data_IF_140167705746
#
_entry.id   IF_140167705746
#
_cell.length_a   1.000
_cell.length_b   1.000
_cell.length_c   1.000
_cell.angle_alpha   90.00
_cell.angle_beta   90.00
_cell.angle_gamma   90.00
#
_symmetry.space_group_name_H-M   'P 1'
#
loop_
_entity.id
_entity.type
_entity.pdbx_description
1 polymer ?
#
# COMPACT_ATOMS: atom_id res chain seq x y z
N UNK A 1 -7.90 16.12 2.45
CA UNK A 1 -7.51 14.67 2.05
C UNK A 1 -9.10 14.64 1.42
N UNK A 2 -9.00 15.17 0.35
CA UNK A 2 -10.15 14.73 -1.01
C UNK A 2 -10.24 14.07 -1.39
N UNK A 3 -9.01 13.84 -2.31
CA UNK A 3 -9.09 12.48 -3.33
C UNK A 3 -7.66 11.55 -2.75
N UNK A 4 -8.20 10.08 -2.98
CA UNK A 4 -7.25 9.27 -2.41
C UNK A 4 -7.23 8.18 -3.43
N UNK A 5 -5.52 8.06 -3.42
CA UNK A 5 -5.00 7.06 -4.55
C UNK A 5 -5.16 5.62 -3.56
N UNK A 6 -6.20 4.58 -3.65
CA UNK A 6 -5.85 2.97 -3.07
C UNK A 6 -4.60 2.28 -4.30
N UNK A 7 -4.02 2.05 -3.80
CA UNK A 7 -2.85 1.07 -4.75
C UNK A 7 -3.27 -0.34 -4.41
N UNK A 8 -3.43 -1.63 -4.63
CA UNK A 8 -3.70 -2.56 -4.63
C UNK A 8 -5.15 -2.90 -3.61
N UNK A 9 -5.73 -1.45 -4.72
CA UNK A 9 -7.72 -1.89 -4.02
C UNK A 9 -8.62 -2.67 -5.05
N UNK A 10 -7.78 -3.41 -5.49
CA UNK A 10 -8.73 -5.03 -6.03
C UNK A 10 -8.79 -5.93 -5.10
N UNK A 11 -6.93 -5.82 -4.44
CA UNK A 11 -7.09 -7.25 -3.33
C UNK A 11 -8.33 -7.04 -2.47
N UNK A 12 -7.90 -8.48 -1.42
CA UNK A 12 -9.14 -8.73 -0.31
C UNK A 12 -9.46 -7.43 0.70
N UNK A 13 -8.50 -7.00 1.25
CA UNK A 13 -8.41 -5.86 2.18
C UNK A 13 -8.36 -4.31 1.40
N UNK A 14 -8.02 -4.16 0.47
CA UNK A 14 -7.81 -2.68 -0.35
C UNK A 14 -9.50 -2.40 -0.82
N UNK A 15 -10.02 -3.76 -1.49
CA UNK A 15 -11.20 -3.47 -1.81
C UNK A 15 -12.57 -3.47 -1.41
N UNK A 16 -12.46 -3.87 0.73
CA UNK A 16 -13.28 -3.57 1.38
C UNK A 16 -12.72 -2.49 1.80
N UNK A 17 -11.43 -1.63 1.99
CA UNK A 17 -11.54 -0.26 2.52
C UNK A 17 -12.28 0.89 1.08
N UNK A 18 -12.08 0.37 -0.03
CA UNK A 18 -12.62 1.23 -0.97
C UNK A 18 -14.02 1.43 -0.70
N UNK A 19 -14.69 0.32 -0.69
CA UNK A 19 -16.23 0.07 -0.35
C UNK A 19 -16.33 0.95 0.91
N UNK A 20 -15.70 0.78 2.19
CA UNK A 20 -15.98 1.07 3.28
C UNK A 20 -15.97 3.25 3.50
N UNK A 21 -14.89 3.67 2.56
CA UNK A 21 -14.79 4.80 2.17
C UNK A 21 -15.75 5.60 1.30
N UNK A 22 -16.24 4.63 0.00
CA UNK A 22 -17.34 5.44 -0.69
C UNK A 22 -18.81 5.31 -0.08
N UNK A 23 -19.05 4.49 1.15
CA UNK A 23 -20.21 4.15 1.71
C UNK A 23 -20.32 5.26 2.95
N UNK A 24 -18.93 5.47 3.23
CA UNK A 24 -19.23 6.29 4.81
C UNK A 24 -19.03 7.50 4.65
N UNK A 25 -17.85 7.82 3.28
CA UNK A 25 -17.39 8.96 3.24
C UNK A 25 -17.48 10.04 1.77
N UNK A 26 -16.87 11.27 1.99
CA UNK A 26 -17.47 11.75 0.16
C UNK A 26 -16.10 12.05 -0.51
N UNK A 27 -15.06 11.42 -0.24
CA UNK A 27 -13.46 11.36 -1.21
C UNK A 27 -14.20 10.59 -2.03
N UNK A 28 -13.45 11.19 -3.38
CA UNK A 28 -12.52 10.61 -4.53
C UNK A 28 -11.67 9.44 -4.20
N UNK A 29 -12.21 8.65 -4.77
CA UNK A 29 -11.24 7.01 -5.04
C UNK A 29 -11.13 6.42 -6.24
N UNK A 30 -9.43 6.93 -6.17
CA UNK A 30 -9.03 6.01 -7.39
C UNK A 30 -7.99 4.74 -6.99
N UNK A 31 -8.66 4.18 -7.33
CA UNK A 31 -7.97 2.54 -7.07
C UNK A 31 -7.01 2.24 -8.42
N UNK A 32 -5.44 2.08 -7.92
CA UNK A 32 -4.30 1.78 -8.80
C UNK A 32 -4.02 -0.07 -8.49
N UNK A 33 -4.21 -0.41 -9.44
CA UNK A 33 -4.50 -1.88 -9.39
C UNK A 33 -3.69 -2.69 -10.47
N UNK A 34 -2.84 -3.94 -10.33
CA UNK A 34 -2.10 -4.30 -11.58
C UNK A 34 -2.70 -5.29 -12.22
N UNK A 35 -4.05 -5.78 -11.18
CA UNK A 35 -4.52 -7.17 -11.30
C UNK A 35 -3.59 -8.68 -11.63
N UNK A 36 -2.35 -8.31 -10.62
CA UNK A 36 -2.29 -9.71 -10.51
C UNK A 36 -2.42 -10.92 -10.18
N UNK A 37 -2.38 -12.02 -9.58
CA UNK A 37 -2.84 -13.13 -9.16
C UNK A 37 -4.09 -12.93 -8.17
N UNK A 38 -3.77 -12.21 -6.69
CA UNK A 38 -4.48 -11.75 -6.19
C UNK A 38 -5.58 -10.41 -6.40
N UNK A 39 -5.40 -9.63 -7.74
CA UNK A 39 -6.70 -8.51 -7.62
C UNK A 39 -7.54 -8.98 -8.57
N UNK A 40 -8.41 -8.72 -7.85
CA UNK A 40 -9.81 -9.16 -8.70
C UNK A 40 -11.11 -7.99 -9.03
N UNK A 41 -10.88 -7.63 -10.08
CA UNK A 41 -12.34 -6.77 -10.08
C UNK A 41 -13.44 -6.76 -9.81
N UNK A 42 -14.00 -8.15 -9.74
CA UNK A 42 -15.18 -8.44 -9.45
C UNK A 42 -15.19 -7.99 -7.43
N UNK A 43 -14.04 -7.85 -6.79
CA UNK A 43 -14.22 -7.41 -5.70
C UNK A 43 -14.42 -5.86 -5.24
N UNK A 44 -14.55 -5.30 -7.02
CA UNK A 44 -15.21 -3.82 -6.67
C UNK A 44 -16.49 -3.60 -7.73
N UNK A 45 -17.14 -4.29 -7.82
CA UNK A 45 -18.54 -4.69 -8.74
C UNK A 45 -19.35 -3.21 -8.25
N UNK A 46 -19.64 -3.75 -6.49
CA UNK A 46 -20.67 -2.39 -5.77
C UNK A 46 -19.94 -0.97 -6.29
N UNK A 47 -18.45 -0.71 -6.54
CA UNK A 47 -18.12 0.59 -6.34
C UNK A 47 -18.23 1.39 -7.77
N UNK A 48 -18.52 0.17 -9.17
CA UNK A 48 -18.79 0.69 -10.74
C UNK A 48 -19.98 1.40 -10.61
N UNK A 49 -19.97 2.65 -11.31
CA UNK A 49 -21.25 3.13 -11.29
C UNK A 49 -21.04 4.14 -10.51
N UNK A 50 -20.45 3.93 -9.10
CA UNK A 50 -20.15 5.39 -8.22
C UNK A 50 -19.55 6.73 -8.81
N UNK A 51 -19.93 8.06 -8.96
CA UNK A 51 -18.75 8.81 -9.50
C UNK A 51 -17.83 9.06 -9.08
N UNK A 52 -17.78 8.97 -7.86
CA UNK A 52 -16.62 9.18 -7.05
C UNK A 52 -15.14 8.00 -6.94
N UNK A 53 -15.87 6.77 -7.89
CA UNK A 53 -14.92 6.09 -7.54
C UNK A 53 -14.28 6.15 -9.36
N UNK A 54 -12.96 5.49 -9.93
CA UNK A 54 -12.13 5.56 -10.57
C UNK A 54 -11.32 4.23 -10.43
N UNK A 55 -11.28 4.18 -11.07
CA UNK A 55 -9.84 2.66 -11.69
C UNK A 55 -8.95 3.13 -12.63
N UNK A 56 -7.91 2.70 -12.54
CA UNK A 56 -6.56 2.72 -13.02
C UNK A 56 -5.85 1.45 -12.88
N UNK A 57 -5.50 0.87 -14.57
CA UNK A 57 -4.82 -0.67 -13.91
C UNK A 57 -3.04 0.19 -14.39
N UNK A 58 -2.55 -0.78 -13.56
CA UNK A 58 -1.41 -0.06 -13.62
C UNK A 58 -0.27 -0.86 -12.56
N UNK A 59 1.07 -0.73 -12.76
CA UNK A 59 1.96 -1.29 -11.74
C UNK A 59 2.74 -0.19 -11.12
N UNK A 60 3.10 -0.23 -9.72
CA UNK A 60 3.34 0.50 -8.54
C UNK A 60 4.76 0.76 -8.98
N UNK A 61 5.33 -0.55 -9.37
CA UNK A 61 6.76 -0.26 -9.88
C UNK A 61 6.96 1.16 -11.19
N UNK A 62 5.87 1.34 -11.92
CA UNK A 62 6.29 2.04 -12.90
C UNK A 62 5.90 3.80 -12.51
N UNK A 63 7.03 4.09 -12.45
CA UNK A 63 6.86 5.53 -11.39
C UNK A 63 6.26 6.75 -12.19
N UNK A 64 6.44 6.08 -14.33
CA UNK A 64 5.46 7.48 -15.00
C UNK A 64 4.29 6.90 -14.88
N UNK A 65 3.68 5.82 -14.90
CA UNK A 65 2.04 5.78 -14.69
C UNK A 65 1.78 6.21 -13.22
N UNK A 66 2.17 5.60 -12.18
CA UNK A 66 1.86 6.40 -10.76
C UNK A 66 2.13 7.75 -11.34
N UNK A 67 3.01 8.38 -11.42
CA UNK A 67 2.82 10.09 -11.50
C UNK A 67 1.91 10.40 -12.96
N UNK A 68 1.38 9.70 -13.87
CA UNK A 68 0.12 10.30 -14.76
C UNK A 68 -0.89 9.84 -13.82
N UNK A 69 -1.34 8.56 -13.19
CA UNK A 69 -2.35 8.58 -12.14
C UNK A 69 -2.86 9.83 -11.34
N UNK A 70 -1.44 10.17 -10.41
CA UNK A 70 -1.64 11.29 -9.57
C UNK A 70 -2.23 12.02 -9.93
N UNK A 71 -1.79 13.09 -11.38
CA UNK A 71 -1.78 14.14 -12.01
C UNK A 71 -2.73 14.22 -12.93
N UNK A 72 -3.72 13.21 -12.96
CA UNK A 72 -4.50 13.08 -13.59
C UNK A 72 -5.77 13.18 -13.24
N UNK A 73 -5.80 12.54 -11.67
CA UNK A 73 -6.86 12.62 -10.59
C UNK A 73 -6.99 13.54 -9.48
N UNK A 74 -5.82 14.45 -9.57
CA UNK A 74 -5.24 15.65 -8.73
C UNK A 74 -5.81 14.74 -7.01
N UNK A 75 -4.50 13.58 -7.08
CA UNK A 75 -4.18 13.09 -5.34
C UNK A 75 -3.64 13.78 -4.58
N UNK A 76 -4.04 13.83 -3.50
CA UNK A 76 -3.69 14.26 -2.15
C UNK A 76 -2.94 13.33 -1.35
N UNK A 77 -3.58 12.09 -1.56
CA UNK A 77 -3.32 11.28 -0.33
C UNK A 77 -3.04 9.71 -1.19
N UNK A 78 -1.70 8.97 -0.91
CA UNK A 78 -1.91 7.99 -1.26
C UNK A 78 -1.53 6.84 -0.16
N UNK A 79 -2.57 5.70 -0.14
CA UNK A 79 -2.73 4.52 0.84
C UNK A 79 -2.45 3.45 -0.16
N UNK A 80 -1.11 2.78 0.41
CA UNK A 80 -0.58 1.82 -0.42
C UNK A 80 -0.77 0.13 0.20
N UNK A 81 -1.97 -0.37 -0.03
CA UNK A 81 -2.36 -1.78 0.08
C UNK A 81 -1.57 -2.64 -0.95
N UNK A 82 -1.41 -2.50 -2.35
CA UNK A 82 -0.06 -3.21 -3.32
C UNK A 82 0.80 -3.30 -2.41
N UNK A 83 0.75 -5.04 -2.23
CA UNK A 83 2.07 -5.47 -2.11
C UNK A 83 2.05 -7.24 -2.59
N UNK A 84 3.17 -8.08 -3.10
CA UNK A 84 2.82 -9.36 -3.29
C UNK A 84 3.52 -9.94 -1.75
N UNK A 85 2.20 -10.90 -1.34
CA UNK A 85 1.40 -10.82 0.13
C UNK A 85 1.72 -12.12 0.38
N UNK A 86 2.31 -13.47 -0.47
CA UNK A 86 1.95 -15.21 -0.63
C UNK A 86 3.44 -15.33 -0.03
N UNK A 87 3.34 -15.95 1.20
CA UNK A 87 5.17 -16.58 1.59
C UNK A 87 5.15 -17.56 1.07
N UNK A 88 4.26 -18.48 0.68
CA UNK A 88 5.03 -19.74 -0.15
C UNK A 88 5.51 -18.58 -1.67
N UNK A 89 5.35 -17.87 -2.33
CA UNK A 89 5.48 -17.73 -3.24
C UNK A 89 6.67 -16.60 -3.07
N UNK A 90 6.73 -16.33 -1.62
CA UNK A 90 7.82 -15.50 -1.38
C UNK A 90 9.45 -15.99 -1.59
N UNK A 91 8.88 -17.39 -1.38
CA UNK A 91 10.05 -18.31 -1.44
C UNK A 91 10.47 -18.93 -2.52
N UNK A 92 9.47 -18.56 -3.80
CA UNK A 92 9.64 -19.59 -5.11
C UNK A 92 10.08 -18.00 -5.79
N UNK A 93 9.76 -16.94 -5.69
CA UNK A 93 10.05 -15.50 -6.24
C UNK A 93 10.74 -14.49 -5.36
N UNK A 94 11.39 -14.81 -4.96
CA UNK A 94 11.92 -13.42 -3.46
C UNK A 94 11.96 -11.95 -4.65
N UNK A 95 12.25 -12.06 -6.00
CA UNK A 95 12.17 -11.31 -6.34
C UNK A 95 11.60 -10.22 -6.68
N UNK A 96 10.61 -10.74 -7.03
CA UNK A 96 9.00 -10.29 -7.07
C UNK A 96 8.41 -9.59 -5.99
N UNK A 97 8.54 -10.26 -4.92
CA UNK A 97 8.28 -9.58 -3.40
C UNK A 97 9.44 -8.81 -3.06
N UNK A 98 10.55 -8.27 -3.49
CA UNK A 98 11.29 -7.17 -3.39
C UNK A 98 11.04 -6.10 -3.84
N UNK A 99 10.46 -6.33 -5.60
CA UNK A 99 10.52 -5.47 -6.61
C UNK A 99 9.04 -5.15 -6.07
N UNK A 100 8.01 -5.77 -5.91
CA UNK A 100 6.70 -4.88 -5.21
C UNK A 100 6.42 -3.84 -4.18
N UNK A 101 6.95 -4.67 -3.09
CA UNK A 101 6.90 -4.37 -1.65
C UNK A 101 7.88 -3.31 -1.64
N UNK A 102 9.36 -3.00 -1.86
CA UNK A 102 10.65 -2.38 -1.45
C UNK A 102 10.60 -1.21 -2.76
N UNK A 103 10.34 -1.57 -3.86
CA UNK A 103 10.56 -0.67 -5.22
C UNK A 103 9.18 0.29 -5.45
N UNK A 104 8.21 -0.66 -5.36
CA UNK A 104 7.14 0.07 -5.68
C UNK A 104 6.61 0.84 -4.68
N UNK A 105 7.36 0.21 -3.11
CA UNK A 105 6.84 1.54 -2.13
C UNK A 105 7.39 2.89 -2.51
N UNK A 106 9.03 2.60 -2.77
CA UNK A 106 9.91 4.31 -2.99
C UNK A 106 9.44 4.23 -3.94
N UNK A 107 8.71 4.19 -4.71
CA UNK A 107 8.07 4.55 -6.43
C UNK A 107 6.82 5.37 -5.80
N UNK A 108 6.05 5.18 -5.17
CA UNK A 108 4.84 5.97 -4.30
C UNK A 108 5.46 7.39 -3.86
N UNK A 109 6.39 6.57 -2.79
CA UNK A 109 6.95 7.73 -1.80
C UNK A 109 8.02 9.18 -3.06
N UNK A 110 8.39 8.80 -3.93
CA UNK A 110 9.01 9.70 -4.49
C UNK A 110 8.25 10.67 -5.34
N UNK A 111 7.05 9.77 -6.58
CA UNK A 111 6.11 10.71 -6.89
C UNK A 111 5.09 10.79 -5.31
N UNK A 112 5.22 10.97 -4.33
CA UNK A 112 4.73 11.66 -3.73
C UNK A 112 5.26 12.86 -3.01
N UNK A 113 6.19 12.67 -2.88
CA UNK A 113 7.49 13.56 -2.92
C UNK A 113 7.34 14.95 -3.91
N UNK A 114 7.80 14.12 -4.87
CA UNK A 114 7.51 15.00 -6.13
C UNK A 114 6.59 16.16 -6.38
N UNK A 115 5.67 15.79 -6.10
CA UNK A 115 4.13 16.26 -6.36
C UNK A 115 3.51 17.26 -5.08
N UNK A 116 5.08 16.67 -3.96
CA UNK A 116 4.07 17.05 -2.71
C UNK A 116 2.56 17.09 -2.22
N UNK A 117 2.87 15.84 -2.27
CA UNK A 117 1.22 15.35 -1.50
C UNK A 117 1.35 15.14 -0.03
N UNK A 118 0.27 15.70 0.83
CA UNK A 118 0.06 16.02 2.06
C UNK A 118 0.09 14.88 2.68
N UNK A 119 -0.17 13.54 2.39
CA UNK A 119 -0.43 12.48 2.78
C UNK A 119 0.34 11.16 2.66
N UNK A 120 0.65 10.05 2.92
CA UNK A 120 1.11 8.87 2.33
C UNK A 120 0.99 7.77 3.55
N UNK A 121 0.30 7.09 3.45
CA UNK A 121 -0.24 5.87 4.53
C UNK A 121 0.06 4.82 3.75
N UNK A 122 1.23 3.52 4.63
CA UNK A 122 2.21 2.66 4.66
C UNK A 122 1.01 1.31 5.20
N UNK A 123 0.58 0.31 4.39
CA UNK A 123 -0.09 -1.07 4.86
C UNK A 123 1.07 -1.64 5.39
N UNK A 124 1.40 -1.99 6.30
CA UNK A 124 2.08 -3.07 6.75
C UNK A 124 1.21 -4.73 7.71
N UNK A 125 2.36 -5.08 8.31
CA UNK A 125 2.01 -6.26 8.82
C UNK A 125 2.57 -6.62 10.66
N UNK A 126 2.01 -7.04 11.17
CA UNK A 126 2.67 -7.60 12.19
C UNK A 126 4.06 -8.90 12.36
N UNK A 127 3.87 -9.36 11.18
CA UNK A 127 4.86 -10.46 10.72
C UNK A 127 6.44 -9.84 10.75
N UNK A 128 6.36 -8.61 10.37
CA UNK A 128 7.36 -7.88 11.00
C UNK A 128 7.95 -7.60 12.16
N UNK A 129 7.29 -8.04 13.04
CA UNK A 129 8.21 -8.01 14.70
C UNK A 129 8.49 -10.10 14.62
N UNK A 130 8.06 -10.39 13.92
CA UNK A 130 8.61 -12.32 13.70
C UNK A 130 7.01 -12.89 14.76
N UNK A 131 7.76 -13.85 15.47
CA UNK A 131 7.15 -14.48 16.53
C UNK A 131 6.52 -13.91 17.81
N UNK A 132 5.55 -13.71 18.03
CA UNK A 132 5.48 -12.83 19.87
C UNK A 132 5.14 -14.39 20.27
N UNK A 133 5.59 -14.57 21.64
CA UNK A 133 4.82 -15.88 22.49
C UNK A 133 3.78 -15.35 22.71
N UNK A 134 2.95 -16.50 23.28
CA UNK A 134 1.88 -16.14 24.24
C UNK A 134 2.09 -16.38 25.63
N UNK A 135 1.67 -15.28 26.41
CA UNK A 135 0.87 -14.36 26.32
C UNK A 135 1.05 -12.78 25.83
N UNK A 136 2.03 -12.60 25.20
CA UNK A 136 2.84 -11.66 24.66
C UNK A 136 2.19 -11.03 23.63
N UNK A 137 2.47 -9.17 23.66
CA UNK A 137 1.84 -8.80 22.81
C UNK A 137 2.88 -7.72 21.81
N UNK A 138 2.76 -7.74 20.49
CA UNK A 138 4.31 -6.70 20.14
C UNK A 138 3.27 -5.32 20.02
N UNK A 139 4.74 -4.24 20.41
CA UNK A 139 4.27 -3.09 20.28
C UNK A 139 5.05 -2.40 19.45
N UNK A 140 5.02 -0.86 19.27
CA UNK A 140 5.36 -0.17 18.11
C UNK A 140 6.65 -0.07 18.26
N UNK A 141 7.62 -0.35 19.36
CA UNK A 141 8.82 -0.23 19.86
C UNK A 141 9.21 -1.49 19.94
N UNK A 142 8.89 -2.33 19.77
CA UNK A 142 9.48 -3.39 19.50
C UNK A 142 10.62 -4.01 18.22
N UNK A 143 11.11 -4.56 18.76
CA UNK A 143 12.39 -4.90 17.26
C UNK A 143 11.68 -5.69 15.50
N UNK A 144 12.70 -4.61 15.00
CA UNK A 144 11.66 -5.94 13.86
C UNK A 144 12.76 -7.35 13.61
N UNK A 145 12.43 -8.25 13.55
CA UNK A 145 12.68 -10.05 13.76
C UNK A 145 12.19 -10.68 12.50
N UNK A 146 11.77 -10.11 11.14
CA UNK A 146 10.96 -10.81 9.75
C UNK A 146 11.80 -11.91 9.84
N UNK A 147 10.59 -13.08 9.62
CA UNK A 147 11.10 -14.57 9.49
C UNK A 147 10.69 -14.85 8.02
N UNK A 148 10.38 -14.18 6.72
CA UNK A 148 10.34 -14.44 5.70
C UNK A 148 10.86 -13.25 4.95
N UNK A 149 10.53 -13.96 3.50
CA UNK A 149 10.87 -12.62 2.40
C UNK A 149 10.04 -11.79 2.50
N UNK A 150 9.01 -12.13 2.25
CA UNK A 150 7.79 -11.24 2.57
C UNK A 150 7.92 -10.15 4.09
N UNK A 151 7.69 -10.55 5.11
CA UNK A 151 7.96 -9.89 6.27
C UNK A 151 9.22 -9.14 6.20
N UNK A 152 10.17 -9.56 5.42
CA UNK A 152 11.51 -8.97 5.50
C UNK A 152 11.39 -7.61 4.72
N UNK A 153 10.37 -7.75 3.02
CA UNK A 153 10.18 -6.90 2.49
C UNK A 153 9.07 -5.91 2.96
N UNK A 154 8.35 -5.91 3.80
CA UNK A 154 7.48 -5.12 4.34
C UNK A 154 8.53 -4.58 5.36
N UNK A 155 9.01 -4.82 5.88
CA UNK A 155 10.03 -3.95 7.21
C UNK A 155 10.88 -3.37 6.45
N UNK A 156 11.13 -3.78 5.47
CA UNK A 156 12.41 -2.98 4.56
C UNK A 156 11.56 -1.70 3.62
N UNK A 157 10.61 -1.58 3.46
CA UNK A 157 9.41 -0.89 3.00
C UNK A 157 9.15 0.08 3.81
N UNK A 158 8.98 -0.15 5.10
CA UNK A 158 8.44 0.51 6.41
C UNK A 158 9.41 1.55 6.67
N UNK A 159 11.27 0.91 6.76
CA UNK A 159 12.02 1.78 6.90
C UNK A 159 12.72 2.66 5.78
N UNK A 160 11.80 2.29 4.53
CA UNK A 160 12.11 3.63 3.53
C UNK A 160 11.04 4.77 3.76
N UNK A 161 9.83 4.21 4.05
CA UNK A 161 9.01 5.24 4.66
C UNK A 161 9.37 6.12 5.53
N UNK A 162 9.79 5.39 6.99
CA UNK A 162 10.76 6.21 8.19
C UNK A 162 11.91 7.79 7.58
N UNK A 163 12.80 6.55 6.68
CA UNK A 163 13.97 7.68 5.83
C UNK A 163 13.27 8.58 5.17
N UNK A 164 12.11 8.50 4.42
CA UNK A 164 11.22 9.90 3.93
C UNK A 164 10.75 10.86 4.49
N UNK A 165 10.29 10.37 5.73
CA UNK A 165 9.67 11.24 6.73
C UNK A 165 10.96 12.01 7.38
N UNK A 166 11.88 11.30 8.00
CA UNK A 166 13.06 11.69 9.12
C UNK A 166 13.55 12.53 8.10
N UNK A 167 14.03 12.36 6.60
CA UNK A 167 15.40 12.96 5.48
C UNK A 167 14.23 14.68 4.97
N UNK A 168 12.83 14.23 4.46
CA UNK A 168 12.20 15.25 4.00
C UNK A 168 11.29 15.52 4.03
N UNK A 169 10.65 15.73 5.51
CA UNK A 169 9.56 15.80 6.47
C UNK A 169 8.13 15.30 5.82
N UNK A 170 8.09 14.32 5.15
CA UNK A 170 7.02 14.08 4.61
C UNK A 170 5.82 13.35 5.30
N UNK A 171 4.73 14.17 5.40
CA UNK A 171 3.45 12.79 6.37
C UNK A 171 3.19 12.14 5.66
N UNK A 172 4.04 10.94 6.41
CA UNK A 172 3.90 9.43 6.10
C UNK A 172 3.56 8.79 7.78
N UNK A 173 2.14 7.96 7.61
CA UNK A 173 2.21 6.75 8.57
C UNK A 173 2.06 5.79 7.77
N UNK A 174 2.12 4.19 9.02
CA UNK A 174 2.17 3.11 8.90
C UNK A 174 1.56 2.35 10.11
N UNK A 175 0.30 1.78 9.48
CA UNK A 175 -0.09 0.55 9.99
C UNK A 175 0.17 -0.45 9.75
N UNK A 176 0.55 -1.52 10.97
CA UNK A 176 1.00 -2.61 11.00
C UNK A 176 -0.23 -3.69 11.66
N UNK A 177 -0.84 -4.33 10.62
CA UNK A 177 -2.13 -5.29 10.93
C UNK A 177 -1.50 -6.76 11.08
N UNK A 178 -2.92 -7.59 11.91
CA UNK A 178 -2.57 -8.77 12.50
C UNK A 178 -3.99 -9.10 12.04
N UNK A 179 -4.18 -10.74 11.89
CA UNK A 179 -4.98 -11.51 11.46
C UNK A 179 -5.85 -11.72 12.14
#
# INVERSE_FOLDING_TARGET
MQRILVTGGAGFIGSNFVHHMLARYGYDIVVFDSLTYAGRLENLAAAVGNPKYQFVQGDICDMDAVRLAVKTHNIDTIINFAAETHVDRSIMQPDAVIKTNINGTWTLLEVARELGLPRFHQISTDEVYGQIPEPQRSSEGDPFEPRSPYSASKAGAEHIVYAYHTTYGMNTTISRGSN
#
